data_IF_429224466601
#
_entry.id   IF_429224466601
#
_cell.length_a   1.000
_cell.length_b   1.000
_cell.length_c   1.000
_cell.angle_alpha   90.00
_cell.angle_beta   90.00
_cell.angle_gamma   90.00
#
_symmetry.space_group_name_H-M   'P 1'
#
loop_
_entity.id
_entity.type
_entity.pdbx_description
1 polymer ?
#
# COMPACT_ATOMS: atom_id res chain seq x y z
N UNK A 1 -3.21 42.86 -9.81
CA UNK A 1 -3.93 42.34 -8.96
C UNK A 1 -4.68 41.67 -10.34
N UNK A 2 -4.94 40.94 -11.14
CA UNK A 2 -5.54 40.71 -12.03
C UNK A 2 -6.33 38.97 -11.75
N UNK A 3 -7.61 39.28 -11.64
CA UNK A 3 -8.15 37.71 -10.79
C UNK A 3 -8.52 37.19 -12.43
N UNK A 4 -7.85 36.08 -12.75
CA UNK A 4 -8.56 35.25 -13.67
C UNK A 4 -8.87 33.97 -13.11
N UNK A 5 -10.11 34.22 -13.24
CA UNK A 5 -11.02 32.82 -13.47
C UNK A 5 -10.70 31.71 -14.41
N UNK A 6 -10.30 30.61 -13.76
CA UNK A 6 -9.94 29.35 -14.35
C UNK A 6 -11.45 29.09 -13.94
N UNK A 7 -12.26 28.60 -15.37
CA UNK A 7 -13.52 27.66 -15.48
C UNK A 7 -12.73 26.13 -15.30
N UNK A 8 -13.41 25.45 -14.78
CA UNK A 8 -13.06 23.74 -14.83
C UNK A 8 -13.69 23.20 -16.24
N UNK A 9 -12.36 22.76 -16.80
CA UNK A 9 -12.21 21.94 -17.96
C UNK A 9 -11.60 20.36 -17.30
N UNK A 10 -12.29 19.37 -17.98
CA UNK A 10 -12.14 18.11 -17.49
C UNK A 10 -10.71 17.84 -17.74
N UNK A 11 -9.49 17.52 -16.98
CA UNK A 11 -8.18 17.24 -17.36
C UNK A 11 -8.33 15.54 -18.03
N UNK A 12 -8.25 15.65 -19.15
CA UNK A 12 -7.74 14.10 -19.38
C UNK A 12 -6.07 13.72 -19.40
N UNK A 13 -6.04 12.90 -18.79
CA UNK A 13 -4.54 11.78 -18.62
C UNK A 13 -4.40 12.20 -19.80
N UNK A 14 -2.88 12.92 -19.96
CA UNK A 14 -2.31 12.78 -21.12
C UNK A 14 -1.11 11.14 -20.68
N UNK A 15 -0.81 10.21 -20.92
CA UNK A 15 -0.08 9.17 -20.99
C UNK A 15 0.70 9.86 -22.17
N UNK A 16 2.61 10.19 -21.61
CA UNK A 16 3.00 9.65 -23.16
C UNK A 16 4.07 8.97 -22.60
N UNK A 17 3.90 8.03 -23.55
CA UNK A 17 4.62 6.98 -23.96
C UNK A 17 6.10 7.32 -25.29
N UNK A 18 7.17 7.30 -24.40
CA UNK A 18 7.99 7.38 -25.10
C UNK A 18 8.59 6.16 -25.43
N UNK A 19 7.75 5.68 -27.08
CA UNK A 19 8.21 4.46 -28.04
C UNK A 19 9.57 4.42 -28.15
N UNK A 20 10.72 3.55 -27.87
CA UNK A 20 11.37 3.38 -28.84
C UNK A 20 11.02 2.38 -29.42
N UNK A 21 12.18 2.53 -30.98
CA UNK A 21 11.52 1.79 -31.96
C UNK A 21 12.12 0.67 -32.61
N UNK A 22 10.83 -0.51 -32.23
CA UNK A 22 11.10 -1.78 -31.88
C UNK A 22 11.32 -2.29 -33.32
N UNK A 23 12.10 -3.23 -33.62
CA UNK A 23 12.26 -3.50 -34.97
C UNK A 23 11.18 -4.81 -35.37
N UNK A 24 10.16 -4.59 -36.05
CA UNK A 24 9.29 -5.83 -36.38
C UNK A 24 9.90 -6.76 -37.09
N UNK A 25 10.61 -7.99 -36.54
CA UNK A 25 10.61 -9.56 -37.23
C UNK A 25 8.95 -9.41 -37.79
N UNK A 26 8.82 -9.83 -38.85
CA UNK A 26 7.55 -10.17 -39.98
C UNK A 26 7.37 -11.66 -39.92
N UNK A 27 6.81 -12.14 -39.05
CA UNK A 27 6.61 -13.78 -38.80
C UNK A 27 5.53 -14.07 -39.81
N UNK A 28 5.75 -15.13 -40.59
CA UNK A 28 4.50 -15.34 -41.92
C UNK A 28 3.66 -16.30 -41.06
N UNK A 29 2.43 -16.48 -41.64
CA UNK A 29 0.92 -16.32 -40.95
C UNK A 29 1.25 -17.99 -41.56
N UNK A 30 0.85 -18.56 -40.38
CA UNK A 30 0.05 -20.05 -40.88
C UNK A 30 -1.46 -20.18 -40.47
N UNK A 31 -2.45 -20.10 -41.24
CA UNK A 31 -3.75 -19.75 -41.82
C UNK A 31 -4.27 -21.63 -40.93
N UNK A 32 -3.61 -22.25 -39.76
CA UNK A 32 -4.41 -23.32 -39.31
C UNK A 32 -4.47 -23.32 -37.62
N UNK A 33 -4.37 -22.64 -36.87
CA UNK A 33 -5.09 -22.40 -35.84
C UNK A 33 -6.50 -21.26 -35.07
N UNK A 34 -7.17 -22.16 -35.57
CA UNK A 34 -9.08 -20.87 -34.70
C UNK A 34 -8.72 -21.76 -33.74
N UNK A 35 -7.96 -21.33 -33.05
CA UNK A 35 -8.01 -21.59 -31.22
C UNK A 35 -8.33 -20.53 -30.62
N UNK A 36 -9.45 -21.18 -30.01
CA UNK A 36 -9.79 -20.45 -28.72
C UNK A 36 -8.88 -19.20 -28.08
N UNK A 37 -8.90 -17.86 -28.31
CA UNK A 37 -8.12 -16.96 -27.67
C UNK A 37 -7.70 -17.55 -26.14
N UNK A 38 -6.55 -18.12 -25.39
CA UNK A 38 -6.19 -18.69 -24.70
C UNK A 38 -6.65 -17.52 -24.03
N UNK A 39 -6.95 -18.05 -22.70
CA UNK A 39 -7.11 -17.26 -21.50
C UNK A 39 -5.71 -17.43 -20.72
N UNK A 40 -5.12 -16.16 -20.43
CA UNK A 40 -4.33 -15.58 -19.90
C UNK A 40 -3.99 -16.29 -18.82
N UNK A 41 -2.92 -17.47 -18.52
CA UNK A 41 -2.89 -18.26 -16.85
C UNK A 41 -2.53 -17.38 -16.09
N UNK A 42 -3.12 -17.14 -15.09
CA UNK A 42 -2.38 -16.32 -13.90
C UNK A 42 -2.37 -16.98 -13.27
N UNK A 43 -0.59 -16.64 -12.86
CA UNK A 43 0.54 -17.72 -12.17
C UNK A 43 -0.20 -16.84 -10.54
N UNK A 44 0.12 -18.00 -9.60
CA UNK A 44 0.33 -17.50 -8.11
C UNK A 44 1.46 -17.77 -7.04
N UNK A 45 1.15 -17.35 -6.37
CA UNK A 45 2.68 -17.61 -5.06
C UNK A 45 2.02 -17.97 -4.07
N UNK A 46 0.84 -18.01 -3.88
CA UNK A 46 -0.07 -17.86 -2.66
C UNK A 46 0.24 -19.27 -1.49
N UNK A 47 0.54 -20.19 -2.47
CA UNK A 47 1.32 -21.76 -1.32
C UNK A 47 2.38 -21.81 -1.38
N UNK A 48 3.35 -20.34 -1.56
CA UNK A 48 4.50 -20.46 -1.37
C UNK A 48 5.58 -21.21 -2.74
N UNK A 49 4.64 -21.42 -3.21
CA UNK A 49 4.87 -22.04 -4.56
C UNK A 49 4.41 -21.30 -5.78
N UNK A 50 5.22 -21.48 -7.15
CA UNK A 50 4.36 -20.99 -8.28
C UNK A 50 3.29 -21.93 -8.71
N UNK A 51 2.17 -21.29 -8.78
CA UNK A 51 1.21 -22.43 -9.32
C UNK A 51 0.24 -22.03 -10.13
N UNK A 52 -0.53 -21.86 -10.72
CA UNK A 52 -1.76 -21.89 -11.22
C UNK A 52 -2.60 -21.47 -10.53
N UNK A 53 -3.64 -19.89 -10.64
CA UNK A 53 -4.92 -19.86 -9.89
C UNK A 53 -5.62 -20.80 -10.01
N UNK A 54 -5.52 -21.34 -10.86
CA UNK A 54 -7.44 -22.56 -10.91
C UNK A 54 -6.94 -23.69 -10.44
N UNK A 55 -5.50 -24.20 -9.58
CA UNK A 55 -4.79 -25.21 -8.99
C UNK A 55 -4.57 -24.89 -7.86
N UNK A 56 -4.94 -23.68 -7.17
CA UNK A 56 -4.45 -23.08 -6.22
C UNK A 56 -5.73 -23.71 -5.16
N UNK A 57 -5.54 -24.34 -4.56
CA UNK A 57 -6.33 -25.12 -3.14
C UNK A 57 -7.15 -24.16 -2.67
N UNK A 58 -6.70 -22.96 -2.56
CA UNK A 58 -7.21 -21.84 -1.32
C UNK A 58 -7.89 -20.61 -2.12
N UNK A 59 -8.60 -19.91 -1.61
CA UNK A 59 -9.38 -18.82 -2.23
C UNK A 59 -8.54 -17.54 -2.62
N UNK A 60 -8.17 -17.36 -3.67
CA UNK A 60 -7.07 -16.17 -3.74
C UNK A 60 -7.70 -15.15 -4.62
N UNK A 61 -7.31 -14.34 -5.00
CA UNK A 61 -7.96 -13.16 -5.40
C UNK A 61 -6.40 -11.88 -5.73
N UNK A 62 -6.02 -11.71 -7.29
CA UNK A 62 -4.95 -11.51 -7.86
C UNK A 62 -5.52 -10.11 -8.15
N UNK A 63 -4.93 -8.91 -8.29
CA UNK A 63 -5.01 -7.78 -8.59
C UNK A 63 -4.09 -7.50 -9.51
N UNK A 64 -3.65 -7.36 -10.50
CA UNK A 64 -2.43 -6.63 -11.40
C UNK A 64 -2.45 -5.54 -11.67
N UNK A 65 -0.62 -4.80 -11.47
CA UNK A 65 -0.51 -3.72 -12.53
C UNK A 65 -1.76 -2.83 -13.43
N UNK A 66 -2.07 -3.12 -14.23
CA UNK A 66 -2.97 -2.63 -14.69
C UNK A 66 -4.64 -2.11 -14.18
N UNK A 67 -5.04 -3.30 -13.33
CA UNK A 67 -6.47 -3.22 -12.91
C UNK A 67 -5.94 -2.14 -11.84
N UNK A 68 -4.92 -2.45 -11.13
CA UNK A 68 -4.83 -1.07 -10.07
C UNK A 68 -4.61 0.55 -10.65
N UNK A 69 -3.92 0.65 -11.28
CA UNK A 69 -4.08 1.40 -12.47
C UNK A 69 -5.60 2.01 -13.05
N UNK A 70 -6.06 1.53 -13.40
CA UNK A 70 -7.46 2.02 -14.15
C UNK A 70 -8.37 2.02 -12.81
N UNK A 71 -8.04 1.15 -11.81
CA UNK A 71 -8.75 1.86 -10.68
C UNK A 71 -8.46 2.67 -9.78
N UNK A 72 -7.69 3.29 -10.07
CA UNK A 72 -6.79 4.65 -9.89
C UNK A 72 -6.21 4.62 -8.44
N UNK A 73 -5.43 3.39 -8.05
CA UNK A 73 -5.12 3.21 -6.58
C UNK A 73 -3.36 3.85 -6.18
N UNK A 74 -3.58 4.33 -5.19
CA UNK A 74 -2.73 5.23 -4.83
C UNK A 74 -2.22 4.64 -3.45
N UNK A 75 -2.84 3.59 -2.68
CA UNK A 75 -2.80 3.50 -1.57
C UNK A 75 -3.26 1.52 -1.08
N UNK A 76 -2.72 1.02 -0.27
CA UNK A 76 -3.30 -0.40 0.23
C UNK A 76 -4.36 -0.52 0.62
N UNK A 77 -4.74 0.78 1.24
CA UNK A 77 -6.23 1.15 1.43
C UNK A 77 -7.30 1.00 0.27
N UNK A 78 -7.23 1.23 -0.57
CA UNK A 78 -7.96 1.36 -2.40
C UNK A 78 -7.89 -0.05 -2.62
N UNK A 79 -7.16 -1.33 -2.05
CA UNK A 79 -7.28 -2.53 -2.67
C UNK A 79 -9.46 -3.15 -2.01
N UNK A 80 -9.87 -2.80 -1.37
CA UNK A 80 -11.23 -2.12 -0.81
C UNK A 80 -11.90 -2.29 -2.28
N UNK A 81 -11.74 -1.02 -3.12
CA UNK A 81 -12.69 -0.54 -4.19
C UNK A 81 -12.31 -2.17 -5.35
N UNK A 82 -11.39 -3.08 -5.25
CA UNK A 82 -11.42 -4.07 -6.21
C UNK A 82 -12.05 -5.09 -5.50
N UNK A 83 -11.64 -5.17 -4.00
CA UNK A 83 -12.43 -6.74 -3.53
C UNK A 83 -13.82 -6.32 -1.96
N UNK A 84 -15.12 -6.83 -2.57
CA UNK A 84 -16.04 -6.77 -1.62
C UNK A 84 -15.80 -7.56 -0.21
N UNK A 85 -14.46 -8.75 -0.60
CA UNK A 85 -14.25 -9.56 0.53
C UNK A 85 -13.54 -8.49 1.60
N UNK A 86 -12.46 -7.28 1.23
CA UNK A 86 -11.64 -6.88 1.75
C UNK A 86 -12.35 -5.36 2.52
N UNK A 87 -12.59 -5.36 3.40
CA UNK A 87 -12.47 -4.00 4.45
C UNK A 87 -11.42 -3.65 4.98
N UNK A 88 -11.72 -2.55 5.25
CA UNK A 88 -10.65 -1.47 5.91
C UNK A 88 -11.00 -0.49 6.80
N UNK A 89 -10.36 -0.23 7.78
CA UNK A 89 -10.62 1.02 8.58
C UNK A 89 -9.52 1.17 8.59
N UNK A 90 -9.69 2.71 8.34
CA UNK A 90 -8.52 3.81 9.42
C UNK A 90 -9.05 4.00 10.36
N UNK A 91 -7.80 4.09 11.02
CA UNK A 91 -8.07 4.60 13.02
C UNK A 91 -7.81 5.88 13.24
N UNK A 92 -7.18 6.56 12.28
CA UNK A 92 -6.08 8.02 12.51
C UNK A 92 -5.12 8.02 12.55
N UNK A 93 -4.41 8.87 11.99
CA UNK A 93 -2.74 8.35 11.60
C UNK A 93 -2.67 7.53 10.47
N UNK A 94 -1.28 6.85 10.76
CA UNK A 94 -1.12 6.08 9.87
C UNK A 94 -1.51 4.10 9.81
N UNK A 95 -2.57 4.10 11.06
CA UNK A 95 -2.94 3.17 11.37
C UNK A 95 -4.29 2.73 10.28
N UNK A 96 -3.35 1.62 9.54
CA UNK A 96 -5.02 0.89 8.98
C UNK A 96 -5.34 -0.25 9.32
N UNK A 97 -6.34 -0.89 9.70
CA UNK A 97 -7.04 -1.97 10.14
C UNK A 97 -7.54 -3.13 8.67
N UNK A 98 -6.87 -3.89 8.50
CA UNK A 98 -7.70 -4.89 7.33
C UNK A 98 -8.72 -5.69 8.00
N UNK A 99 -10.08 -6.56 7.38
CA UNK A 99 -10.79 -7.37 7.70
C UNK A 99 -10.73 -8.27 6.43
N UNK A 100 -10.74 -9.05 6.54
CA UNK A 100 -10.83 -10.28 5.07
C UNK A 100 -12.10 -11.18 5.30
N UNK A 101 -13.29 -11.01 4.64
CA UNK A 101 -14.38 -11.68 5.02
C UNK A 101 -15.25 -11.56 6.49
N UNK A 102 -15.18 -10.22 6.79
CA UNK A 102 -15.39 -9.19 8.33
C UNK A 102 -14.20 -9.79 9.62
N UNK A 103 -13.40 -11.11 9.16
CA UNK A 103 -12.18 -11.76 9.99
C UNK A 103 -11.49 -10.44 10.29
N UNK A 104 -11.01 -9.71 11.30
CA UNK A 104 -9.91 -8.76 11.06
C UNK A 104 -9.85 -8.34 12.85
N UNK A 105 -8.79 -7.45 12.82
CA UNK A 105 -8.64 -6.68 14.57
C UNK A 105 -8.64 -4.83 13.99
N UNK A 106 -9.01 -4.44 14.79
CA UNK A 106 -9.24 -2.80 14.60
C UNK A 106 -7.99 -2.51 15.47
N UNK A 107 -6.69 -2.18 14.26
CA UNK A 107 -5.66 -1.66 15.02
C UNK A 107 -5.83 -0.01 15.47
N UNK A 108 -6.02 -0.10 16.76
CA UNK A 108 -5.86 1.30 17.41
C UNK A 108 -5.14 2.28 18.15
N UNK A 109 -3.82 1.02 18.02
CA UNK A 109 -2.55 1.80 18.45
C UNK A 109 -1.32 0.51 18.55
N UNK A 110 -0.50 0.98 18.14
CA UNK A 110 1.05 0.47 17.75
C UNK A 110 1.14 -1.13 18.62
N UNK A 111 0.90 -1.74 19.33
CA UNK A 111 0.93 -2.35 20.11
C UNK A 111 -0.12 -3.68 19.65
N UNK A 112 -1.17 -3.35 19.22
CA UNK A 112 -1.96 -4.51 18.57
C UNK A 112 -1.75 -5.11 17.11
N UNK A 113 -1.70 -6.78 17.15
CA UNK A 113 -1.21 -7.63 16.13
C UNK A 113 -2.35 -7.37 15.32
N UNK A 114 -2.38 -7.00 13.70
CA UNK A 114 -3.34 -7.62 12.79
C UNK A 114 -3.46 -8.66 13.13
N UNK A 115 -5.02 -8.96 12.30
CA UNK A 115 -5.60 -10.56 11.72
C UNK A 115 -5.36 -10.93 10.40
N UNK A 116 -4.18 -9.65 9.65
CA UNK A 116 -4.11 -10.14 8.38
C UNK A 116 -3.11 -10.01 8.35
N UNK A 117 -2.16 -11.08 7.93
CA UNK A 117 -0.59 -10.80 7.49
C UNK A 117 -0.68 -9.82 6.37
N UNK A 118 0.52 -9.13 6.42
CA UNK A 118 1.04 -8.52 5.54
C UNK A 118 2.73 -8.76 4.68
N UNK A 119 2.58 -9.40 3.51
CA UNK A 119 4.28 -9.68 3.01
C UNK A 119 4.68 -8.79 1.56
N UNK A 120 5.60 -7.94 1.94
CA UNK A 120 6.21 -7.17 0.77
C UNK A 120 7.29 -8.57 0.24
N UNK A 121 7.00 -8.54 -1.31
CA UNK A 121 8.62 -9.38 -1.86
C UNK A 121 8.58 -10.73 -0.74
N UNK A 122 7.57 -11.48 -0.24
CA UNK A 122 7.70 -12.94 0.09
C UNK A 122 8.38 -12.33 1.93
N UNK A 123 8.42 -11.33 2.49
CA UNK A 123 8.75 -10.70 3.98
C UNK A 123 7.56 -10.48 4.73
N UNK A 124 7.56 -10.84 5.59
CA UNK A 124 6.27 -10.90 6.61
C UNK A 124 7.09 -9.39 7.08
N UNK A 125 5.95 -8.30 6.95
CA UNK A 125 5.57 -7.27 7.55
C UNK A 125 5.02 -6.99 9.19
N UNK A 126 6.17 -7.11 10.18
CA UNK A 126 5.80 -6.78 11.44
C UNK A 126 5.26 -5.97 12.31
N UNK A 127 5.25 -4.91 11.43
CA UNK A 127 4.28 -3.79 11.88
C UNK A 127 3.48 -3.84 10.22
N UNK A 128 2.31 -3.63 10.48
CA UNK A 128 1.54 -4.03 8.81
C UNK A 128 0.98 -2.48 8.78
N UNK A 129 1.10 -1.37 10.03
CA UNK A 129 0.55 -0.20 10.08
C UNK A 129 1.30 1.07 9.58
N UNK A 130 0.70 1.35 8.45
CA UNK A 130 1.45 1.85 7.17
C UNK A 130 2.65 1.32 6.45
N UNK A 131 3.05 0.17 6.76
CA UNK A 131 4.34 -0.13 6.02
C UNK A 131 4.00 -0.53 4.87
N UNK A 132 3.22 -0.66 4.01
CA UNK A 132 2.46 -1.36 3.03
C UNK A 132 1.74 -0.30 2.22
N UNK A 133 1.88 0.78 2.99
CA UNK A 133 0.67 2.09 2.41
C UNK A 133 1.68 2.91 0.96
N UNK A 134 3.15 2.88 0.65
CA UNK A 134 3.38 3.39 -0.36
C UNK A 134 4.48 2.27 -1.04
N UNK A 135 3.89 1.09 -0.93
CA UNK A 135 4.46 0.19 -1.58
C UNK A 135 3.73 -0.23 -2.67
N UNK A 136 3.07 0.10 -3.45
CA UNK A 136 2.31 -0.21 -4.77
C UNK A 136 2.36 0.28 -6.13
N UNK A 137 3.86 0.25 -6.37
CA UNK A 137 4.39 0.72 -7.27
C UNK A 137 5.08 -0.24 -7.65
N UNK A 138 5.57 -0.67 -8.67
CA UNK A 138 6.22 -1.55 -10.14
C UNK A 138 5.99 -2.89 -9.74
N UNK A 139 4.87 -2.94 -8.96
CA UNK A 139 4.15 -4.52 -8.83
C UNK A 139 4.11 -5.05 -10.27
N UNK A 140 3.83 -6.77 -9.72
CA UNK A 140 4.05 -7.59 -11.04
C UNK A 140 2.08 -7.96 -10.57
N UNK A 141 1.81 -7.38 -9.09
CA UNK A 141 0.45 -7.86 -8.47
C UNK A 141 0.64 -8.27 -6.91
N UNK A 142 -0.74 -7.91 -6.67
CA UNK A 142 -1.44 -8.38 -5.28
C UNK A 142 -1.81 -9.68 -4.94
N UNK A 143 -1.95 -10.25 -4.39
CA UNK A 143 -2.37 -11.69 -4.01
C UNK A 143 -3.29 -11.42 -2.66
N UNK A 144 -4.92 -11.45 -2.66
CA UNK A 144 -5.29 -11.59 -1.62
C UNK A 144 -5.64 -13.41 -1.00
N UNK A 145 -4.77 -13.63 -0.10
CA UNK A 145 -5.26 -15.08 0.38
C UNK A 145 -6.73 -14.84 1.06
N UNK A 146 -7.72 -15.56 1.02
CA UNK A 146 -9.12 -15.30 1.89
C UNK A 146 -9.18 -16.38 2.71
N UNK A 147 -9.08 -16.23 4.19
CA UNK A 147 -9.05 -17.35 5.20
C UNK A 147 -7.52 -17.77 5.83
N UNK A 148 -8.13 -18.35 6.93
CA UNK A 148 -6.92 -18.75 7.93
C UNK A 148 -5.57 -19.41 7.34
N UNK A 149 -4.46 -19.12 7.03
CA UNK A 149 -3.23 -19.09 6.30
C UNK A 149 -2.02 -19.31 7.52
N UNK A 150 -2.07 -19.75 8.64
CA UNK A 150 -1.32 -19.90 9.54
C UNK A 150 -0.31 -20.93 9.41
N UNK A 151 -0.59 -21.91 9.20
CA UNK A 151 0.49 -23.22 8.54
C UNK A 151 1.34 -22.34 7.33
N UNK A 152 1.48 -21.61 6.73
CA UNK A 152 2.11 -21.46 5.77
C UNK A 152 2.94 -19.96 5.75
N UNK A 153 2.05 -18.80 6.67
CA UNK A 153 2.57 -17.77 6.30
C UNK A 153 2.50 -17.37 8.14
N UNK A 154 2.43 -18.19 9.15
CA UNK A 154 2.75 -17.90 10.33
C UNK A 154 1.62 -17.13 11.25
N UNK A 155 2.57 -16.56 11.99
CA UNK A 155 1.45 -15.17 12.87
C UNK A 155 0.77 -14.51 12.18
N UNK A 156 -0.35 -13.97 12.47
CA UNK A 156 -1.15 -12.63 12.15
C UNK A 156 -2.15 -12.61 10.65
N UNK A 157 -1.88 -14.71 10.07
CA UNK A 157 -2.80 -15.25 9.19
C UNK A 157 -4.15 -15.74 9.45
N UNK A 158 -4.68 -15.70 10.41
CA UNK A 158 -5.76 -16.02 11.36
C UNK A 158 -7.62 -15.45 10.20
N UNK A 159 -7.28 -14.22 9.79
CA UNK A 159 -8.01 -13.74 8.46
C UNK A 159 -8.19 -13.84 7.23
N UNK A 160 -6.65 -14.11 7.18
CA UNK A 160 -6.35 -14.07 5.69
C UNK A 160 -4.57 -13.44 5.49
N UNK A 161 -4.03 -13.19 4.20
CA UNK A 161 -3.27 -12.87 4.01
C UNK A 161 -3.24 -12.01 2.67
N UNK A 162 -2.19 -10.70 2.40
CA UNK A 162 -1.76 -9.71 1.62
C UNK A 162 -0.84 -9.94 1.12
N UNK A 163 -0.59 -10.42 -0.38
CA UNK A 163 1.14 -10.33 -0.34
C UNK A 163 1.01 -9.43 -1.76
N UNK A 164 2.12 -8.51 -1.01
CA UNK A 164 2.64 -7.21 -2.57
C UNK A 164 3.86 -8.26 -2.92
N UNK A 165 3.60 -8.31 -4.05
CA UNK A 165 4.70 -8.89 -5.20
C UNK A 165 5.50 -7.80 -6.51
N UNK A 166 6.74 -7.34 -6.32
CA UNK A 166 7.09 -6.14 -6.85
C UNK A 166 7.93 -7.18 -8.54
N UNK A 167 7.53 -6.21 -9.61
CA UNK A 167 8.11 -6.75 -10.72
C UNK A 167 10.05 -7.16 -10.31
N UNK A 168 10.63 -8.48 -10.95
CA UNK A 168 11.88 -8.54 -10.76
C UNK A 168 12.79 -8.24 -11.63
N UNK A 169 13.87 -7.91 -11.34
CA UNK A 169 14.80 -8.06 -12.39
C UNK A 169 15.11 -9.56 -13.65
N UNK A 170 14.77 -8.43 -15.45
CA UNK A 170 14.64 -9.92 -15.84
C UNK A 170 16.32 -9.79 -16.85
N UNK A 171 16.38 -10.70 -16.76
CA UNK A 171 17.68 -10.99 -18.19
C UNK A 171 17.30 -11.10 -19.43
N UNK A 172 18.77 -10.38 -19.83
CA UNK A 172 18.50 -10.36 -21.44
C UNK A 172 17.54 -9.07 -21.90
N UNK A 173 16.83 -8.84 -21.24
CA UNK A 173 15.91 -7.16 -21.38
C UNK A 173 16.27 -5.90 -20.82
N UNK A 174 16.26 -5.12 -21.72
CA UNK A 174 16.67 -3.60 -21.54
C UNK A 174 14.99 -2.76 -21.62
N UNK A 175 14.35 -2.86 -20.49
CA UNK A 175 12.17 -2.62 -20.35
C UNK A 175 12.48 -0.96 -19.61
N UNK A 176 11.64 -0.55 -19.75
CA UNK A 176 11.42 0.64 -18.64
C UNK A 176 10.03 1.18 -18.68
N UNK A 177 9.60 2.44 -18.01
CA UNK A 177 8.39 3.20 -18.22
C UNK A 177 8.69 4.37 -17.61
N UNK A 178 7.52 5.12 -18.04
CA UNK A 178 7.83 6.52 -16.68
C UNK A 178 6.44 7.34 -17.10
N UNK A 179 5.69 6.91 -15.94
CA UNK A 179 4.17 7.85 -15.63
C UNK A 179 4.19 8.97 -14.64
N UNK A 180 3.63 9.68 -15.36
CA UNK A 180 3.25 11.19 -14.68
C UNK A 180 1.95 11.07 -14.29
N UNK A 181 0.92 11.54 -13.32
CA UNK A 181 -0.18 12.21 -13.36
C UNK A 181 -0.42 13.47 -12.19
N UNK A 182 -1.55 14.47 -12.75
CA UNK A 182 -2.06 15.17 -12.56
C UNK A 182 -3.18 15.62 -11.78
N UNK A 183 -4.04 15.97 -10.97
CA UNK A 183 -5.39 15.68 -10.63
C UNK A 183 -5.75 17.11 -9.92
N UNK A 184 -6.87 17.14 -9.14
CA UNK A 184 -7.43 18.04 -8.19
C UNK A 184 -6.51 18.38 -6.78
N UNK A 185 -6.82 19.45 -6.37
CA UNK A 185 -5.54 19.49 -5.70
C UNK A 185 -4.89 19.60 -5.34
N UNK A 186 -3.88 20.17 -6.41
CA UNK A 186 -2.77 20.27 -6.62
C UNK A 186 -1.59 18.90 -6.90
N UNK A 187 -2.79 17.43 -7.25
CA UNK A 187 -1.94 16.53 -7.58
C UNK A 187 -0.69 16.62 -8.43
N UNK A 188 0.63 16.15 -7.89
CA UNK A 188 1.12 15.93 -8.88
C UNK A 188 2.07 13.76 -8.52
N UNK A 189 1.82 13.00 -8.90
CA UNK A 189 2.30 11.82 -9.20
C UNK A 189 3.31 11.89 -10.27
N UNK A 190 4.65 10.75 -9.98
CA UNK A 190 5.46 10.55 -10.85
C UNK A 190 6.10 8.71 -10.34
N UNK A 191 5.63 8.32 -11.51
CA UNK A 191 5.99 6.68 -11.23
C UNK A 191 7.06 6.30 -12.35
N UNK A 192 7.69 5.46 -12.15
CA UNK A 192 8.65 5.00 -13.39
C UNK A 192 9.61 3.68 -12.50
N UNK A 193 10.15 2.85 -13.70
CA UNK A 193 11.18 2.08 -13.73
C UNK A 193 12.07 1.94 -14.55
N UNK A 194 13.23 1.53 -14.27
CA UNK A 194 14.32 0.82 -15.28
C UNK A 194 14.70 -0.62 -15.18
N UNK A 195 14.42 -1.82 -16.40
CA UNK A 195 15.24 -2.74 -16.04
C UNK A 195 16.63 -2.84 -16.98
N UNK A 196 17.65 -3.19 -16.59
CA UNK A 196 18.93 -3.06 -17.14
C UNK A 196 19.50 -4.86 -17.44
N UNK A 197 19.77 -5.22 -18.47
CA UNK A 197 20.25 -6.72 -18.54
C UNK A 197 21.97 -5.99 -18.66
N UNK A 198 22.71 -5.96 -17.63
CA UNK A 198 24.11 -5.77 -17.74
C UNK A 198 25.01 -6.94 -18.38
N UNK A 199 24.60 -8.26 -18.25
CA UNK A 199 25.06 -9.28 -19.25
C UNK A 199 24.35 -10.73 -18.91
N UNK A 200 24.26 -11.65 -19.22
CA UNK A 200 23.33 -12.72 -19.47
C UNK A 200 23.03 -13.48 -18.56
N UNK A 201 23.86 -12.68 -17.58
CA UNK A 201 24.17 -13.61 -15.92
C UNK A 201 23.56 -12.28 -15.02
N UNK A 202 23.16 -11.03 -15.12
CA UNK A 202 23.42 -9.96 -14.47
C UNK A 202 22.01 -9.27 -14.83
N UNK A 203 21.25 -9.14 -13.88
CA UNK A 203 20.25 -7.84 -14.46
C UNK A 203 19.94 -6.87 -12.81
N UNK A 204 19.52 -5.56 -13.55
CA UNK A 204 19.07 -4.43 -12.27
C UNK A 204 18.45 -3.96 -12.97
N UNK A 205 17.48 -3.87 -11.62
CA UNK A 205 16.12 -3.44 -12.14
C UNK A 205 16.36 -1.78 -10.75
N UNK A 206 16.01 -0.66 -11.23
CA UNK A 206 15.43 0.32 -10.73
C UNK A 206 14.38 0.87 -10.63
N UNK A 207 13.12 1.22 -9.68
CA UNK A 207 11.76 1.55 -9.74
C UNK A 207 12.04 2.71 -8.35
N UNK A 208 10.91 3.66 -8.69
CA UNK A 208 10.47 4.88 -7.97
C UNK A 208 8.90 5.35 -8.07
N UNK A 209 8.45 5.83 -7.39
CA UNK A 209 7.38 6.54 -6.95
C UNK A 209 7.56 7.81 -6.11
N UNK A 210 6.70 9.20 -6.57
CA UNK A 210 6.64 10.02 -5.74
C UNK A 210 5.10 10.35 -6.12
N UNK A 211 4.51 11.07 -4.70
CA UNK A 211 3.09 11.39 -4.81
C UNK A 211 3.09 13.05 -3.94
N UNK A 212 2.52 13.88 -4.59
CA UNK A 212 1.98 15.39 -3.69
C UNK A 212 0.95 15.94 -3.92
N UNK A 213 -0.12 15.98 -2.86
CA UNK A 213 -1.30 15.92 -3.32
C UNK A 213 -1.48 17.12 -1.85
N UNK A 214 -1.58 18.66 -2.00
CA UNK A 214 -2.77 19.23 -1.31
C UNK A 214 -4.08 18.79 -0.26
N UNK A 215 -4.48 18.90 0.73
CA UNK A 215 -5.20 18.35 1.57
C UNK A 215 -6.81 18.64 0.69
N UNK A 216 -7.80 17.69 0.85
CA UNK A 216 -8.89 17.96 0.46
C UNK A 216 -9.92 18.42 1.48
N UNK A 217 -9.88 18.82 2.94
CA UNK A 217 -10.19 19.24 3.75
C UNK A 217 -10.25 20.63 4.17
N UNK A 218 -10.73 21.36 4.72
CA UNK A 218 -10.54 23.15 5.02
C UNK A 218 -9.30 23.38 5.77
N UNK A 219 -9.17 22.42 6.79
CA UNK A 219 -7.58 22.34 7.63
C UNK A 219 -6.58 21.80 7.36
N UNK A 220 -6.74 21.60 5.34
CA UNK A 220 -5.54 21.25 4.96
C UNK A 220 -4.99 19.48 4.98
N UNK A 221 -5.80 18.66 6.15
CA UNK A 221 -5.78 17.64 6.24
C UNK A 221 -6.19 16.52 5.17
N UNK A 222 -5.83 14.98 5.03
CA UNK A 222 -6.11 14.16 3.90
C UNK A 222 -4.95 14.55 2.73
N UNK A 223 -3.86 15.09 2.95
CA UNK A 223 -2.59 15.88 2.10
C UNK A 223 -2.11 14.41 2.10
N UNK A 224 -1.03 14.46 0.48
CA UNK A 224 -0.68 13.54 0.52
C UNK A 224 1.12 14.17 0.47
N UNK A 225 2.11 13.26 0.58
CA UNK A 225 3.30 13.78 0.51
C UNK A 225 4.37 12.55 0.26
N UNK A 226 4.35 11.87 -0.55
CA UNK A 226 5.49 10.51 -0.15
C UNK A 226 6.44 10.65 -1.40
N UNK A 227 7.39 9.55 -1.19
CA UNK A 227 8.34 8.92 -2.19
C UNK A 227 8.61 7.80 -1.52
N UNK A 228 9.17 6.74 -2.82
CA UNK A 228 9.78 5.21 -2.45
C UNK A 228 10.70 5.03 -3.53
N UNK A 229 11.50 4.57 -3.28
CA UNK A 229 12.32 3.81 -4.06
C UNK A 229 12.87 2.46 -3.78
N UNK A 230 13.45 1.65 -4.98
CA UNK A 230 14.02 0.35 -4.78
C UNK A 230 14.71 0.37 -6.24
N UNK A 231 16.00 -0.32 -5.31
CA UNK A 231 16.93 -1.21 -6.17
C UNK A 231 17.12 -2.56 -6.19
N UNK A 232 16.70 -3.28 -7.28
CA UNK A 232 17.34 -5.11 -7.12
C UNK A 232 18.38 -5.30 -8.17
N UNK A 233 19.40 -6.17 -7.58
CA UNK A 233 20.27 -6.81 -8.20
C UNK A 233 19.74 -8.59 -8.26
N UNK A 234 19.66 -8.88 -9.70
CA UNK A 234 19.65 -10.46 -10.24
C UNK A 234 21.05 -10.89 -10.61
N UNK A 235 21.39 -12.28 -10.06
CA UNK A 235 22.95 -12.97 -10.72
C UNK A 235 22.44 -14.23 -10.64
N UNK A 236 22.32 -14.74 -12.04
CA UNK A 236 22.11 -15.86 -12.38
C UNK A 236 23.74 -16.63 -13.03
N UNK A 237 24.44 -17.32 -12.38
CA UNK A 237 25.64 -17.37 -13.08
C UNK A 237 25.32 -19.03 -13.82
N UNK A 238 24.57 -19.60 -13.57
CA UNK A 238 24.30 -20.86 -14.24
C UNK A 238 22.46 -21.16 -13.89
N UNK A 239 22.15 -22.34 -14.45
CA UNK A 239 20.38 -23.11 -14.13
C UNK A 239 20.57 -23.34 -12.68
N UNK A 240 21.25 -23.80 -11.74
CA UNK A 240 20.71 -23.99 -10.83
C UNK A 240 20.97 -22.88 -9.70
N UNK A 241 21.94 -21.67 -10.00
CA UNK A 241 21.65 -20.91 -8.47
C UNK A 241 21.22 -19.44 -9.19
N UNK A 242 20.30 -18.83 -8.24
CA UNK A 242 19.83 -17.60 -8.78
C UNK A 242 19.59 -16.89 -6.87
N UNK A 243 20.29 -15.62 -7.49
CA UNK A 243 20.59 -14.64 -6.21
C UNK A 243 20.05 -13.39 -6.98
N UNK A 244 19.34 -13.14 -5.70
CA UNK A 244 18.34 -11.55 -6.12
C UNK A 244 18.76 -10.54 -4.94
N UNK A 245 19.09 -9.77 -5.06
CA UNK A 245 19.15 -8.92 -3.59
C UNK A 245 18.28 -7.92 -4.31
N UNK A 246 18.08 -7.17 -2.89
CA UNK A 246 17.14 -6.48 -3.15
C UNK A 246 16.80 -4.83 -2.22
N UNK A 247 16.83 -3.94 -2.02
CA UNK A 247 16.91 -2.67 -0.78
C UNK A 247 15.63 -1.71 -1.51
N UNK A 248 15.18 -1.30 -0.50
CA UNK A 248 13.58 -0.39 -0.70
C UNK A 248 13.90 0.24 0.62
N UNK A 249 13.50 2.04 0.20
CA UNK A 249 13.24 3.13 0.91
C UNK A 249 12.00 3.59 0.81
N UNK A 250 11.29 4.21 1.60
CA UNK A 250 10.07 5.02 1.51
C UNK A 250 9.74 6.06 2.78
N UNK A 251 9.54 7.14 2.28
CA UNK A 251 9.16 8.17 3.13
C UNK A 251 7.28 9.12 3.56
N UNK A 252 7.24 9.03 4.28
CA UNK A 252 5.52 10.21 4.40
C UNK A 252 6.13 11.21 5.07
N UNK A 253 5.78 12.91 4.60
CA UNK A 253 6.03 13.47 5.33
C UNK A 253 5.05 14.61 5.18
N UNK A 254 3.32 14.29 5.88
CA UNK A 254 2.48 15.01 5.45
C UNK A 254 1.47 15.09 7.04
N UNK A 255 0.49 16.53 6.87
CA UNK A 255 -0.61 16.54 7.99
C UNK A 255 -1.22 15.18 7.71
N UNK A 256 -1.40 14.28 7.15
CA UNK A 256 -2.40 12.87 7.39
C UNK A 256 -3.79 13.10 7.52
N UNK A 257 -4.11 11.88 7.64
CA UNK A 257 -5.03 11.78 7.54
C UNK A 257 -6.23 12.54 8.71
N UNK A 258 -7.42 13.56 7.80
CA UNK A 258 -8.34 14.32 9.23
C UNK A 258 -10.02 13.55 9.26
N UNK A 259 -10.90 13.90 9.68
CA UNK A 259 -11.90 13.57 9.86
C UNK A 259 -13.01 14.60 10.28
N UNK A 260 -14.35 14.24 9.32
CA UNK A 260 -15.26 15.62 9.75
C UNK A 260 -16.12 15.57 11.15
N UNK A 261 -16.55 16.51 11.59
CA UNK A 261 -17.26 16.38 12.26
C UNK A 261 -18.86 16.31 12.14
N UNK A 262 -19.82 15.65 11.67
CA UNK A 262 -20.60 15.15 10.81
C UNK A 262 -21.80 15.52 11.82
N UNK A 263 -21.46 15.33 13.74
CA UNK A 263 -22.29 16.46 14.74
C UNK A 263 -21.99 15.44 15.40
N UNK A 264 -22.94 15.42 16.51
CA UNK A 264 -22.97 15.01 17.96
C UNK A 264 -24.53 14.11 18.55
N UNK A 265 -24.52 13.36 19.45
CA UNK A 265 -25.26 12.51 20.29
C UNK A 265 -25.65 13.15 21.47
N UNK A 266 -26.97 13.18 21.64
CA UNK A 266 -27.31 13.67 23.08
C UNK A 266 -26.94 11.97 23.99
N UNK A 267 -26.45 12.02 25.18
CA UNK A 267 -26.30 11.06 26.06
C UNK A 267 -25.08 10.09 26.13
N UNK A 268 -23.80 10.16 25.78
CA UNK A 268 -23.02 9.63 25.72
C UNK A 268 -22.58 8.71 27.44
N UNK A 269 -21.87 7.89 27.84
CA UNK A 269 -21.29 6.82 26.81
C UNK A 269 -21.88 5.11 27.00
N UNK A 270 -23.20 5.25 27.82
CA UNK A 270 -23.54 3.95 28.01
C UNK A 270 -25.18 3.83 27.81
N UNK A 271 -26.03 4.48 27.48
CA UNK A 271 -27.19 4.73 26.76
C UNK A 271 -27.36 4.72 25.54
N UNK A 272 -28.86 4.31 25.25
CA UNK A 272 -29.44 4.37 24.03
C UNK A 272 -29.02 5.49 22.97
N UNK A 273 -27.81 5.11 21.41
CA UNK A 273 -27.53 6.42 21.37
C UNK A 273 -28.97 7.37 19.95
N UNK A 274 -29.44 8.64 21.01
CA UNK A 274 -30.56 9.16 20.57
C UNK A 274 -29.89 10.07 20.51
N UNK A 275 -31.06 11.21 19.59
CA UNK A 275 -30.97 12.29 19.09
C UNK A 275 -29.65 13.10 18.62
N UNK A 276 -29.32 12.72 17.18
CA UNK A 276 -28.14 13.10 16.50
C UNK A 276 -28.54 14.58 16.22
N UNK A 277 -27.56 15.35 16.87
CA UNK A 277 -27.88 16.91 16.29
C UNK A 277 -26.77 17.02 15.45
N UNK A 278 -26.97 17.77 13.99
CA UNK A 278 -25.39 18.04 12.94
C UNK A 278 -24.57 19.15 13.13
N UNK A 279 -24.06 18.90 13.03
CA UNK A 279 -22.65 19.87 13.34
C UNK A 279 -23.09 21.65 12.92
N UNK A 280 -23.39 21.41 11.49
CA UNK A 280 -23.82 22.69 10.44
C UNK A 280 -22.46 23.03 10.04
N UNK A 281 -21.13 22.19 10.32
CA UNK A 281 -20.25 22.29 9.50
C UNK A 281 -20.41 22.09 8.06
N UNK A 282 -19.04 22.80 6.98
CA UNK A 282 -18.91 22.00 5.96
C UNK A 282 -19.02 20.62 5.87
N UNK A 283 -19.02 19.93 5.00
CA UNK A 283 -18.70 18.24 4.62
C UNK A 283 -16.90 18.31 4.44
N UNK A 284 -16.39 19.36 4.51
CA UNK A 284 -14.67 19.11 4.11
C UNK A 284 -13.89 20.07 5.48
N UNK A 285 -14.73 19.87 6.61
CA UNK A 285 -14.08 21.19 7.82
C UNK A 285 -13.46 19.97 8.47
N UNK A 286 -13.04 19.68 8.30
CA UNK A 286 -11.48 18.69 9.20
C UNK A 286 -11.51 18.99 10.65
N UNK A 287 -10.58 18.35 11.25
CA UNK A 287 -10.45 18.38 12.75
C UNK A 287 -9.98 19.42 13.70
N UNK A 288 -8.98 20.38 12.78
CA UNK A 288 -8.86 21.59 13.33
C UNK A 288 -10.10 22.75 12.76
N UNK A 289 -10.57 22.74 12.31
CA UNK A 289 -11.52 23.63 11.80
C UNK A 289 -12.66 24.20 13.07
N UNK A 290 -12.40 25.65 13.45
CA UNK A 290 -12.39 26.27 14.62
C UNK A 290 -13.81 26.14 15.36
N UNK A 291 -14.99 25.87 14.32
CA UNK A 291 -16.60 25.11 14.80
C UNK A 291 -16.60 23.98 15.33
N UNK A 292 -15.57 22.70 14.51
CA UNK A 292 -15.19 21.69 15.12
C UNK A 292 -14.52 21.73 16.25
N UNK A 293 -13.60 22.22 16.95
CA UNK A 293 -13.21 22.67 17.71
C UNK A 293 -13.99 23.55 19.16
N UNK A 294 -14.72 24.49 19.25
CA UNK A 294 -16.09 24.63 19.57
C UNK A 294 -16.60 23.15 19.96
N UNK A 295 -17.44 22.98 19.11
CA UNK A 295 -18.53 21.99 19.16
C UNK A 295 -17.61 20.92 20.13
N UNK A 296 -16.41 20.46 19.97
CA UNK A 296 -16.05 19.35 20.72
C UNK A 296 -15.66 19.77 22.21
N UNK A 297 -14.82 21.07 22.63
CA UNK A 297 -14.83 21.51 23.33
C UNK A 297 -16.45 22.07 24.48
N UNK A 298 -17.04 22.63 23.58
CA UNK A 298 -18.64 23.04 24.18
C UNK A 298 -19.24 21.28 24.67
N UNK A 299 -19.36 20.42 23.99
CA UNK A 299 -20.28 19.29 24.36
C UNK A 299 -19.87 18.31 25.35
N UNK A 300 -18.26 17.73 24.93
CA UNK A 300 -17.93 16.95 25.80
C UNK A 300 -17.11 17.02 26.80
N UNK A 301 -17.25 18.51 27.89
CA UNK A 301 -17.16 18.72 28.57
C UNK A 301 -17.62 17.86 29.65
N UNK A 302 -17.30 16.80 30.05
CA UNK A 302 -17.82 16.09 31.45
C UNK A 302 -16.54 16.22 32.44
N UNK A 303 -16.86 16.23 33.60
CA UNK A 303 -16.03 15.86 34.65
C UNK A 303 -15.26 15.01 34.65
N UNK A 304 -15.31 14.07 33.87
CA UNK A 304 -14.83 12.61 34.35
C UNK A 304 -13.74 12.12 33.05
N UNK A 305 -13.34 13.02 32.05
CA UNK A 305 -12.28 12.70 31.18
C UNK A 305 -11.79 14.23 31.12
N UNK A 306 -10.87 14.20 30.41
CA UNK A 306 -10.20 15.48 30.62
C UNK A 306 -10.06 16.21 29.85
N UNK A 307 -10.02 17.29 30.24
CA UNK A 307 -10.74 18.38 29.03
C UNK A 307 -10.01 18.39 27.86
N UNK A 308 -11.20 18.45 26.58
CA UNK A 308 -10.94 18.33 25.51
C UNK A 308 -9.68 19.51 25.27
N UNK A 309 -8.69 19.47 24.52
CA UNK A 309 -8.06 20.86 23.72
C UNK A 309 -8.08 20.51 22.59
N UNK A 310 -8.73 21.88 22.15
CA UNK A 310 -8.77 22.26 20.62
C UNK A 310 -6.75 21.69 20.23
N UNK A 311 -7.52 21.44 18.59
CA UNK A 311 -6.60 20.64 17.90
C UNK A 311 -6.25 21.82 16.99
N UNK A 312 -5.01 22.31 16.94
CA UNK A 312 -4.36 23.38 15.82
C UNK A 312 -3.95 22.66 14.47
N UNK A 313 -3.60 23.18 13.36
CA UNK A 313 -3.45 22.42 12.35
C UNK A 313 -1.72 22.09 12.49
N UNK A 314 -0.93 22.76 13.43
CA UNK A 314 0.56 22.63 13.61
C UNK A 314 0.98 21.28 14.63
N UNK A 315 -0.75 20.72 14.96
CA UNK A 315 -0.45 19.71 15.72
C UNK A 315 -0.58 18.24 15.20
N UNK A 316 -1.02 18.49 14.05
CA UNK A 316 -1.43 17.21 13.15
C UNK A 316 -0.41 17.47 11.96
N UNK A 317 0.65 15.90 11.90
CA UNK A 317 1.70 15.77 11.06
C UNK A 317 2.28 13.78 11.27
N UNK A 318 2.34 13.49 10.19
CA UNK A 318 3.19 12.16 9.85
C UNK A 318 4.82 12.48 9.66
N UNK A 319 5.56 12.05 10.30
CA UNK A 319 6.99 11.87 9.59
C UNK A 319 7.36 10.49 9.87
N UNK A 320 7.29 9.90 8.68
CA UNK A 320 7.26 8.32 8.71
C UNK A 320 9.04 7.46 7.37
N UNK A 321 9.51 6.68 7.95
CA UNK A 321 10.43 6.38 7.57
C UNK A 321 10.46 4.76 7.15
N UNK A 322 10.49 3.64 6.04
CA UNK A 322 11.08 2.59 6.23
C UNK A 322 12.00 2.29 5.38
N UNK A 323 12.90 1.43 6.00
CA UNK A 323 14.25 0.80 5.46
C UNK A 323 13.97 -0.71 4.91
N UNK A 324 14.38 -1.09 3.77
CA UNK A 324 14.44 -2.40 3.57
C UNK A 324 15.54 -3.47 3.08
N UNK A 325 15.97 -4.73 2.98
CA UNK A 325 16.87 -5.19 2.24
C UNK A 325 16.71 -6.83 2.82
N UNK A 326 16.69 -7.41 1.93
CA UNK A 326 16.49 -8.79 1.70
C UNK A 326 17.84 -9.30 0.47
N UNK A 327 17.64 -10.84 0.42
CA UNK A 327 18.42 -11.53 -0.64
C UNK A 327 17.41 -12.64 -0.97
N UNK A 328 17.18 -13.57 -1.99
CA UNK A 328 16.43 -14.29 -2.17
C UNK A 328 17.68 -15.08 -3.09
N UNK A 329 17.65 -16.12 -2.52
CA UNK A 329 18.68 -17.49 -2.77
C UNK A 329 18.07 -18.18 -3.35
N UNK A 330 17.91 -19.05 -4.59
CA UNK A 330 17.47 -19.80 -5.21
C UNK A 330 18.36 -21.40 -5.44
N UNK A 331 18.26 -22.64 -4.39
CA UNK A 331 19.34 -23.63 -5.76
C UNK A 331 18.48 -24.88 -5.84
N UNK A 332 18.69 -25.01 -6.99
CA UNK A 332 18.36 -25.86 -7.57
C UNK A 332 19.05 -27.10 -7.72
N UNK A 333 18.53 -28.17 -7.03
CA UNK A 333 18.52 -29.58 -6.56
C UNK A 333 18.10 -30.67 -7.74
N UNK A 334 18.47 -31.59 -7.43
CA UNK A 334 17.86 -32.89 -8.41
C UNK A 334 16.40 -33.30 -8.06
N UNK A 335 16.07 -32.98 -6.15
CA UNK A 335 15.05 -33.32 -5.70
C UNK A 335 14.26 -32.37 -5.96
N UNK A 336 14.55 -31.38 -5.69
CA UNK A 336 13.44 -29.83 -5.86
C UNK A 336 14.43 -27.93 -5.51
N UNK A 337 13.83 -27.40 -5.42
CA UNK A 337 14.09 -25.86 -5.30
C UNK A 337 14.17 -25.81 -4.08
N UNK A 338 16.17 -25.53 -3.29
CA UNK A 338 15.90 -24.88 -1.85
C UNK A 338 15.93 -23.36 -2.19
N UNK A 339 15.09 -22.18 -1.35
CA UNK A 339 15.21 -21.15 -1.59
C UNK A 339 15.74 -20.71 0.11
N UNK A 340 16.34 -19.60 0.33
CA UNK A 340 16.83 -18.94 1.11
C UNK A 340 16.35 -17.55 1.46
N UNK A 341 15.61 -16.93 2.04
CA UNK A 341 15.18 -15.24 1.88
C UNK A 341 15.80 -14.73 3.41
N UNK A 342 16.34 -14.20 3.61
CA UNK A 342 17.28 -13.22 4.81
C UNK A 342 16.60 -11.97 4.73
N UNK A 343 16.19 -11.47 5.30
CA UNK A 343 15.43 -9.68 5.38
C UNK A 343 15.66 -9.47 6.71
N UNK A 344 16.20 -8.23 6.46
CA UNK A 344 16.07 -6.87 7.50
C UNK A 344 15.36 -5.66 6.90
N UNK A 345 14.27 -5.31 8.18
CA UNK A 345 13.69 -4.00 7.93
C UNK A 345 13.47 -2.93 8.74
N UNK A 346 13.47 -1.81 8.76
CA UNK A 346 13.77 -0.84 9.94
C UNK A 346 12.58 -0.11 9.74
N UNK A 347 11.57 0.19 10.41
CA UNK A 347 10.76 2.29 10.27
C UNK A 347 10.52 2.87 11.94
N UNK A 348 11.23 4.06 11.45
CA UNK A 348 11.19 5.13 12.50
C UNK A 348 9.70 6.11 11.80
N UNK A 349 8.75 5.99 13.34
CA UNK A 349 7.64 6.71 12.51
C UNK A 349 6.84 8.04 13.99
N UNK A 350 7.47 9.09 13.56
CA UNK A 350 6.69 10.39 14.63
C UNK A 350 5.67 10.56 14.13
N UNK A 351 4.18 10.80 14.70
CA UNK A 351 2.95 10.84 13.80
C UNK A 351 2.28 11.47 15.30
N UNK A 352 1.66 12.68 14.78
CA UNK A 352 0.57 13.19 15.62
C UNK A 352 -0.59 13.18 14.89
N UNK A 353 -2.12 12.96 15.78
CA UNK A 353 -3.20 12.77 14.96
C UNK A 353 -4.49 13.06 15.45
N UNK A 354 -5.60 13.44 15.57
CA UNK A 354 -6.83 13.81 15.76
C UNK A 354 -7.74 12.46 16.41
N UNK A 355 -7.09 11.42 17.67
CA UNK A 355 -7.76 10.57 18.01
C UNK A 355 -9.49 10.89 18.38
N UNK A 356 -10.22 10.08 18.08
CA UNK A 356 -11.57 9.63 17.74
C UNK A 356 -12.36 10.76 19.00
N UNK A 357 -12.52 11.94 18.84
CA UNK A 357 -13.43 12.62 20.27
C UNK A 357 -12.40 13.34 21.12
N UNK A 358 -10.64 13.23 21.35
CA UNK A 358 -9.49 13.63 22.18
C UNK A 358 -8.55 14.38 21.58
N UNK A 359 -7.85 14.67 22.32
CA UNK A 359 -6.83 15.74 22.11
C UNK A 359 -5.80 14.93 21.40
N UNK A 360 -4.88 15.65 20.85
CA UNK A 360 -4.33 15.13 19.86
C UNK A 360 -3.05 13.63 20.23
N UNK A 361 -3.53 12.96 19.64
CA UNK A 361 -2.60 11.58 20.09
C UNK A 361 -1.43 11.81 19.03
N UNK A 362 0.11 12.14 20.26
CA UNK A 362 1.46 11.70 19.59
C UNK A 362 2.03 10.17 19.74
N UNK A 363 2.84 9.34 18.65
CA UNK A 363 3.40 8.68 18.53
C UNK A 363 4.56 8.26 18.26
N UNK A 364 5.45 7.97 18.72
CA UNK A 364 6.87 7.59 18.45
C UNK A 364 7.17 6.15 18.67
N UNK A 365 7.51 5.70 17.10
CA UNK A 365 7.63 4.23 16.91
C UNK A 365 9.20 4.07 16.34
N UNK A 366 9.82 3.27 16.59
CA UNK A 366 11.15 2.76 16.23
C UNK A 366 10.92 1.35 16.14
N UNK A 367 11.17 0.62 15.27
CA UNK A 367 11.18 -0.20 14.94
C UNK A 367 12.26 -1.14 13.79
N UNK A 368 12.83 -2.27 14.31
CA UNK A 368 13.60 -3.17 13.63
C UNK A 368 13.05 -4.89 13.59
N UNK A 369 13.36 -5.29 12.37
CA UNK A 369 12.42 -6.77 12.20
C UNK A 369 13.95 -7.38 11.34
N UNK A 370 14.47 -8.57 11.90
CA UNK A 370 15.17 -9.52 11.16
C UNK A 370 14.65 -10.66 10.97
N UNK A 371 14.43 -11.51 9.39
CA UNK A 371 13.20 -12.79 8.68
C UNK A 371 14.39 -13.06 8.66
N UNK A 372 14.49 -14.67 8.98
CA UNK A 372 15.21 -15.63 7.71
C UNK A 372 13.86 -16.80 7.38
N UNK A 373 13.88 -17.06 6.26
CA UNK A 373 12.86 -18.04 5.73
C UNK A 373 13.84 -18.95 4.80
N UNK A 374 13.28 -20.56 5.53
CA UNK A 374 14.03 -21.75 4.71
C UNK A 374 13.21 -22.42 3.86
N UNK A 375 12.72 -22.47 2.34
CA UNK A 375 11.91 -23.49 1.78
C UNK A 375 12.28 -24.57 1.25
N UNK A 376 11.54 -25.84 1.24
CA UNK A 376 12.41 -26.26 -0.25
C UNK A 376 11.00 -27.31 -0.76
N UNK A 377 10.68 -26.86 -2.02
CA UNK A 377 10.26 -27.30 -2.80
C UNK A 377 10.44 -28.46 -3.93
N UNK A 378 9.12 -29.71 -3.92
CA UNK A 378 9.89 -30.78 -4.91
C UNK A 378 9.06 -30.65 -5.74
#
# INVERSE_FOLDING_TARGET
>A
MVKVALTASSVTALTLVLGLPTASAQQADDPTASGIAGLEEVIVTAQRRVESLQDAAIPVQTFDQDQMTQAGMESAQDLALLSPALGISAGGGPLTSFFVRGVGALTVNPLTDSAIAQNYDGVYLGRSSGAAGNALYDLERVELLKGPQGTLYGRNATGGVINYIPVKPMLGENSGFIQGEVGDYSKVGLQGAANIAVSDTVAIRVSGNSLDRDGYSDDDTNDQDSYSLRGQLLFEPNDKLSIRLSADYSKVDNVGPGGDLIGTYANPPLGEITDFTPSGLSENSGPTDPGANDIRTGVLHTPSFAPFQPIDQDDLYQDIDWTGYMAEVNYQTELGTLTFIPAYRESDQDYQFSGPGFAPAKTLEDNDQTTFELRFAT
#
